data_IF_363209746694
#
_entry.id   IF_363209746694
#
_cell.length_a   1.000
_cell.length_b   1.000
_cell.length_c   1.000
_cell.angle_alpha   90.00
_cell.angle_beta   90.00
_cell.angle_gamma   90.00
#
_symmetry.space_group_name_H-M   'P 1'
#
loop_
_entity.id
_entity.type
_entity.pdbx_description
1 polymer ?
#
# COMPACT_ATOMS: atom_id res chain seq x y z
N UNK A 1 -13.17 17.07 6.70
CA UNK A 1 -12.24 17.14 7.89
C UNK A 1 -11.16 16.54 7.97
N UNK A 2 -9.91 16.93 8.30
CA UNK A 2 -8.67 16.00 8.56
C UNK A 2 -8.18 16.93 9.70
N UNK A 3 -8.23 15.81 11.13
CA UNK A 3 -7.56 16.65 12.36
C UNK A 3 -6.72 15.65 13.38
N UNK A 4 -6.03 15.94 12.52
CA UNK A 4 -4.52 14.69 12.94
C UNK A 4 -4.26 13.66 11.84
N UNK A 5 -4.38 12.69 13.07
CA UNK A 5 -4.64 11.32 11.79
C UNK A 5 -6.52 11.02 11.52
N UNK A 6 -6.99 11.64 12.41
CA UNK A 6 -8.54 11.16 12.17
C UNK A 6 -9.58 12.05 11.57
N UNK A 7 -9.89 11.38 10.50
CA UNK A 7 -11.27 12.13 9.98
C UNK A 7 -12.22 12.31 10.13
N UNK A 8 -13.19 13.37 10.10
CA UNK A 8 -14.16 13.87 10.36
C UNK A 8 -15.23 14.39 9.17
N UNK A 9 -16.50 13.73 9.07
CA UNK A 9 -17.86 14.06 7.83
C UNK A 9 -18.66 14.05 8.66
N UNK A 10 -19.07 15.45 8.06
CA UNK A 10 -20.68 15.93 8.82
C UNK A 10 -21.41 16.58 7.01
N UNK A 11 -22.89 17.04 7.28
CA UNK A 11 -23.70 17.50 6.42
C UNK A 11 -23.65 19.27 7.06
N UNK A 12 -23.26 20.25 6.05
CA UNK A 12 -24.21 21.13 6.00
C UNK A 12 -24.56 21.88 4.78
N UNK A 13 -24.83 23.45 4.78
CA UNK A 13 -25.28 24.08 3.81
C UNK A 13 -24.45 25.11 3.88
N UNK A 14 -24.31 25.12 2.32
CA UNK A 14 -23.08 26.19 1.82
C UNK A 14 -24.16 27.24 1.42
N UNK A 15 -23.64 28.51 2.40
CA UNK A 15 -24.39 29.74 2.52
C UNK A 15 -24.32 31.13 1.10
N UNK A 16 -23.08 31.17 1.35
CA UNK A 16 -22.17 32.09 0.30
C UNK A 16 -20.56 31.89 0.65
N UNK A 17 -20.12 32.31 -0.54
CA UNK A 17 -18.73 32.61 -0.81
C UNK A 17 -17.99 34.18 -0.34
N UNK A 18 -17.50 34.34 0.26
CA UNK A 18 -17.20 35.30 1.12
C UNK A 18 -15.39 35.74 0.13
N UNK A 19 -14.96 37.02 0.63
CA UNK A 19 -13.74 37.12 0.65
C UNK A 19 -13.10 37.52 1.47
N UNK A 20 -12.70 36.36 2.45
CA UNK A 20 -11.72 36.92 3.99
C UNK A 20 -10.61 37.60 3.44
N UNK A 21 -9.85 38.22 4.20
CA UNK A 21 -8.51 39.08 4.74
C UNK A 21 -8.42 38.15 5.65
N UNK A 22 -6.53 37.86 5.36
CA UNK A 22 -5.92 37.20 6.19
C UNK A 22 -5.18 37.79 6.62
N UNK A 23 -4.91 39.17 5.86
CA UNK A 23 -4.06 40.01 6.09
C UNK A 23 -4.06 41.18 5.33
N UNK A 24 -3.66 42.41 5.50
CA UNK A 24 -3.23 43.42 4.90
C UNK A 24 -3.43 43.26 3.21
N UNK A 25 -2.00 42.53 2.96
CA UNK A 25 -2.34 41.99 1.45
C UNK A 25 -2.70 40.76 0.53
N UNK A 26 -3.72 40.21 1.83
CA UNK A 26 -3.88 38.98 1.35
C UNK A 26 -5.48 38.59 1.33
N UNK A 27 -6.13 38.63 0.06
CA UNK A 27 -7.41 38.03 0.87
C UNK A 27 -7.70 36.30 -0.43
N UNK A 28 -8.59 36.54 0.29
CA UNK A 28 -8.75 34.58 0.06
C UNK A 28 -10.06 34.38 0.08
N UNK A 29 -10.78 33.47 -1.13
CA UNK A 29 -12.65 33.59 -1.45
C UNK A 29 -12.32 32.35 -0.59
N UNK A 30 -13.30 31.91 0.91
CA UNK A 30 -14.02 31.50 1.08
C UNK A 30 -14.83 30.92 1.12
N UNK A 31 -15.68 29.71 1.35
CA UNK A 31 -16.78 29.20 1.70
C UNK A 31 -17.79 29.22 3.14
N UNK A 32 -18.85 30.17 3.32
CA UNK A 32 -19.53 30.48 4.30
C UNK A 32 -19.95 29.20 4.72
N UNK A 33 -20.02 28.07 5.90
CA UNK A 33 -20.96 27.03 5.71
C UNK A 33 -21.78 27.29 7.45
N UNK A 34 -22.94 26.73 7.57
CA UNK A 34 -23.91 26.23 8.81
C UNK A 34 -22.83 25.81 9.39
N UNK A 35 -22.76 25.81 10.90
CA UNK A 35 -22.17 24.87 11.83
C UNK A 35 -23.24 23.61 11.67
N UNK A 36 -22.54 22.49 11.50
CA UNK A 36 -23.40 21.08 11.75
C UNK A 36 -23.65 20.66 12.89
N UNK A 37 -24.83 20.10 13.07
CA UNK A 37 -25.56 19.28 13.87
C UNK A 37 -25.00 18.14 14.97
N UNK A 38 -24.17 17.70 13.50
CA UNK A 38 -23.50 16.21 14.40
C UNK A 38 -22.77 16.28 13.67
N UNK A 39 -21.38 15.75 14.10
CA UNK A 39 -20.51 15.71 13.11
C UNK A 39 -19.87 13.84 13.54
N UNK A 40 -19.64 12.75 12.54
CA UNK A 40 -19.14 11.64 12.83
C UNK A 40 -17.57 11.40 12.40
N UNK A 41 -16.96 10.40 12.68
CA UNK A 41 -15.92 9.87 12.32
C UNK A 41 -16.12 8.91 11.54
N UNK A 42 -15.57 9.21 10.32
CA UNK A 42 -15.19 8.64 9.28
C UNK A 42 -13.56 7.94 8.86
N UNK A 43 -14.25 6.32 8.98
CA UNK A 43 -13.09 4.98 9.04
C UNK A 43 -13.10 4.90 7.40
N UNK A 44 -12.17 5.76 6.62
CA UNK A 44 -12.07 5.27 5.25
C UNK A 44 -11.13 4.45 5.18
N UNK A 45 -10.23 3.56 6.19
CA UNK A 45 -9.67 2.54 6.11
C UNK A 45 -10.42 1.49 6.26
N UNK A 46 -11.03 0.30 5.46
CA UNK A 46 -11.53 -0.81 5.30
C UNK A 46 -10.77 -1.75 6.30
N UNK A 47 -9.00 -1.56 6.03
CA UNK A 47 -8.04 -2.45 6.62
C UNK A 47 -7.07 -1.74 7.47
N UNK A 48 -6.97 -2.01 8.41
CA UNK A 48 -5.77 -1.61 9.33
C UNK A 48 -4.65 -1.61 8.70
N UNK A 49 -3.39 -0.95 8.84
CA UNK A 49 -2.16 -0.51 8.60
C UNK A 49 -1.30 -0.34 9.78
N UNK A 50 -0.18 -1.06 9.77
CA UNK A 50 1.15 -1.29 10.73
C UNK A 50 2.14 -0.29 10.08
N UNK A 51 2.91 0.74 10.84
CA UNK A 51 3.65 1.69 10.06
C UNK A 51 4.88 0.36 10.23
N UNK A 52 6.02 1.18 9.50
CA UNK A 52 7.03 0.00 9.31
C UNK A 52 8.64 0.73 9.84
N UNK A 53 7.90 2.41 10.73
CA UNK A 53 9.12 2.77 11.08
C UNK A 53 9.42 1.91 12.63
N UNK A 54 11.16 1.51 12.50
CA UNK A 54 11.61 1.19 13.81
C UNK A 54 11.30 -0.60 13.81
N UNK A 55 10.56 -1.27 12.53
CA UNK A 55 10.90 -2.30 12.46
C UNK A 55 11.68 -2.81 10.62
N UNK A 56 12.37 -4.30 11.06
CA UNK A 56 13.32 -4.45 9.62
C UNK A 56 11.72 -5.03 9.01
N UNK A 57 11.17 -4.28 8.24
CA UNK A 57 10.53 -4.80 7.29
C UNK A 57 11.52 -5.47 6.03
N UNK A 58 10.15 -6.46 5.46
CA UNK A 58 10.99 -7.74 4.15
C UNK A 58 11.41 -6.52 3.21
N UNK A 59 12.09 -6.84 2.22
CA UNK A 59 12.41 -6.06 0.74
C UNK A 59 11.37 -6.38 -0.26
N UNK A 60 10.86 -5.47 -1.13
CA UNK A 60 9.93 -5.02 -1.79
C UNK A 60 10.53 -4.55 -3.51
N UNK A 61 10.30 -6.42 -3.95
CA UNK A 61 11.02 -5.35 -5.71
C UNK A 61 9.76 -4.74 -6.49
N UNK A 62 9.88 -3.78 -7.20
CA UNK A 62 8.76 -2.99 -8.03
C UNK A 62 8.74 -3.29 -9.23
N UNK A 63 8.20 -3.57 -10.03
CA UNK A 63 8.11 -3.54 -11.52
C UNK A 63 7.10 -2.56 -12.14
N UNK A 64 7.27 -1.21 -13.16
CA UNK A 64 6.85 -1.18 -13.95
C UNK A 64 5.52 -2.56 -14.31
N UNK A 65 3.98 -2.38 -14.63
CA UNK A 65 3.57 -3.55 -15.19
C UNK A 65 2.99 -3.44 -16.42
N UNK A 66 3.06 -3.53 -17.75
CA UNK A 66 3.62 -2.53 -18.90
C UNK A 66 2.11 -3.23 -19.09
N UNK A 67 1.85 -4.79 -19.17
CA UNK A 67 -0.03 -4.85 -19.87
C UNK A 67 -0.39 -6.03 -18.30
N UNK A 68 -1.38 -5.11 -17.72
CA UNK A 68 -2.09 -5.13 -16.32
C UNK A 68 -2.90 -6.96 -16.45
N UNK A 69 -3.15 -7.47 -18.23
CA UNK A 69 -3.83 -8.56 -18.35
C UNK A 69 -3.05 -9.74 -18.16
N UNK A 70 -1.35 -9.56 -18.31
CA UNK A 70 -0.16 -10.59 -18.18
C UNK A 70 -0.03 -10.89 -16.59
N UNK A 71 -1.16 -10.10 -16.15
CA UNK A 71 -0.43 -10.68 -14.16
C UNK A 71 -1.44 -11.72 -13.97
N UNK A 72 -2.24 -12.05 -14.49
CA UNK A 72 -3.54 -12.82 -13.72
C UNK A 72 -2.98 -14.52 -14.05
N UNK A 73 -2.16 -14.82 -15.07
CA UNK A 73 -1.93 -16.27 -14.49
C UNK A 73 -0.33 -16.34 -13.70
N UNK A 74 0.65 -15.26 -13.27
CA UNK A 74 1.72 -15.26 -12.75
C UNK A 74 1.33 -14.75 -11.28
N UNK A 75 -0.39 -13.95 -10.92
CA UNK A 75 -0.83 -14.24 -9.70
C UNK A 75 -1.36 -15.28 -9.15
N UNK A 76 -2.03 -15.89 -10.14
CA UNK A 76 -2.39 -17.36 -9.97
C UNK A 76 -1.57 -18.17 -9.54
N UNK A 77 -0.29 -18.42 -10.41
CA UNK A 77 0.68 -19.54 -9.68
C UNK A 77 1.24 -18.98 -8.54
N UNK A 78 1.29 -17.99 -8.19
CA UNK A 78 2.21 -17.15 -7.29
C UNK A 78 1.21 -18.04 -5.60
N UNK A 79 0.03 -17.75 -6.24
CA UNK A 79 -1.15 -18.26 -5.00
C UNK A 79 -1.08 -19.51 -5.10
N UNK A 80 -1.08 -20.18 -5.83
CA UNK A 80 -0.57 -22.03 -5.97
C UNK A 80 0.01 -22.07 -4.89
N UNK A 81 1.28 -21.90 -5.47
CA UNK A 81 3.13 -22.47 -5.18
C UNK A 81 2.82 -22.18 -3.19
N UNK A 82 2.59 -20.84 -2.95
CA UNK A 82 2.36 -20.47 -1.72
C UNK A 82 1.59 -21.43 -0.51
N UNK A 83 0.12 -21.66 -1.41
CA UNK A 83 -0.69 -22.68 -1.03
C UNK A 83 -0.42 -24.09 -0.37
N UNK A 84 0.67 -24.47 -1.96
CA UNK A 84 1.22 -25.86 -1.71
C UNK A 84 2.64 -25.63 -0.50
N UNK A 85 3.16 -25.07 -0.36
CA UNK A 85 4.02 -24.85 0.46
C UNK A 85 4.05 -24.41 1.94
N UNK A 86 2.73 -24.00 2.45
CA UNK A 86 1.73 -24.08 3.34
C UNK A 86 0.93 -25.05 4.04
N UNK A 87 1.01 -25.89 2.60
CA UNK A 87 0.26 -27.32 3.38
C UNK A 87 1.36 -28.28 3.15
N UNK A 88 2.54 -28.29 3.47
CA UNK A 88 3.78 -28.83 3.66
C UNK A 88 4.19 -30.11 2.27
N UNK A 89 3.02 -29.57 1.13
CA UNK A 89 3.08 -30.74 -0.36
C UNK A 89 4.20 -30.83 -0.38
N UNK A 90 5.74 -29.98 -0.52
CA UNK A 90 6.40 -29.45 -1.21
C UNK A 90 8.01 -29.35 -0.03
N UNK A 91 8.58 -30.76 0.72
CA UNK A 91 9.51 -30.82 1.25
C UNK A 91 10.79 -30.74 0.24
N UNK A 92 11.21 -29.54 0.11
CA UNK A 92 12.92 -28.94 -0.75
C UNK A 92 12.84 -28.12 -1.13
N UNK A 93 12.45 -27.07 -1.40
CA UNK A 93 12.29 -26.12 -2.29
C UNK A 93 12.51 -24.47 -1.71
N UNK A 94 13.09 -24.74 -0.56
CA UNK A 94 13.35 -23.67 0.14
C UNK A 94 14.61 -23.06 -0.71
N UNK A 95 14.14 -21.54 -1.73
CA UNK A 95 15.04 -20.53 -1.78
C UNK A 95 15.06 -21.02 -3.64
N UNK A 96 14.27 -21.23 -3.93
CA UNK A 96 13.99 -20.69 -5.16
C UNK A 96 13.24 -19.44 -5.20
N UNK A 97 13.68 -18.29 -5.79
CA UNK A 97 13.47 -17.40 -6.64
C UNK A 97 11.94 -17.73 -7.33
N UNK A 98 10.88 -17.45 -7.46
CA UNK A 98 10.15 -17.79 -8.31
C UNK A 98 10.04 -16.75 -9.49
N UNK A 99 10.82 -18.08 -10.45
CA UNK A 99 11.30 -17.25 -11.76
C UNK A 99 9.98 -16.46 -12.19
N UNK A 100 10.09 -15.24 -12.98
CA UNK A 100 9.30 -14.60 -13.15
C UNK A 100 8.57 -15.16 -14.73
N UNK A 101 7.49 -15.22 -15.12
CA UNK A 101 6.89 -16.10 -16.08
C UNK A 101 7.40 -14.98 -17.13
N UNK A 102 7.44 -15.85 -18.10
CA UNK A 102 8.10 -15.46 -19.35
C UNK A 102 7.13 -14.13 -20.64
N UNK A 103 5.59 -14.69 -19.75
CA UNK A 103 4.63 -13.78 -20.77
C UNK A 103 4.23 -12.65 -19.75
N UNK A 104 4.71 -12.22 -18.84
CA UNK A 104 4.50 -11.29 -17.64
C UNK A 104 5.57 -10.42 -18.09
N UNK A 105 4.55 -9.28 -18.46
CA UNK A 105 5.08 -7.98 -19.26
C UNK A 105 5.60 -6.90 -18.50
N UNK A 106 6.67 -7.12 -17.87
CA UNK A 106 7.27 -6.41 -17.20
C UNK A 106 8.16 -5.14 -17.78
N UNK A 107 8.15 -3.75 -16.71
CA UNK A 107 9.40 -2.58 -17.41
C UNK A 107 10.89 -3.68 -16.00
N UNK A 108 12.01 -2.48 -16.26
CA UNK A 108 13.00 -2.55 -15.06
C UNK A 108 12.35 -2.81 -14.00
N UNK A 109 13.52 -3.68 -13.00
CA UNK A 109 12.89 -3.23 -11.56
C UNK A 109 13.48 -2.19 -10.88
N UNK A 110 12.97 -1.64 -10.39
CA UNK A 110 13.21 -1.02 -8.86
C UNK A 110 13.45 -1.06 -7.35
N UNK A 111 14.41 -0.88 -6.78
CA UNK A 111 14.45 -1.16 -5.37
C UNK A 111 13.08 0.01 -4.78
N UNK A 112 12.34 -0.31 -3.70
CA UNK A 112 11.73 0.96 -2.88
C UNK A 112 11.86 0.21 -1.11
N UNK A 113 11.62 1.80 -0.70
CA UNK A 113 11.40 0.39 0.74
C UNK A 113 10.03 0.89 1.22
N UNK A 114 9.87 -0.44 1.77
CA UNK A 114 8.49 -0.50 2.45
C UNK A 114 8.15 0.44 3.71
N UNK A 115 6.93 1.14 3.42
CA UNK A 115 7.25 2.38 4.47
C UNK A 115 5.83 2.41 5.44
N UNK A 116 4.92 1.51 4.95
CA UNK A 116 3.53 1.10 5.19
C UNK A 116 3.08 -0.42 4.70
N UNK A 117 2.15 -1.47 5.19
CA UNK A 117 1.32 -2.33 4.59
C UNK A 117 0.00 -2.55 5.10
N UNK A 118 -0.91 -2.87 4.55
CA UNK A 118 -1.93 -3.59 4.86
C UNK A 118 -3.02 -4.34 3.91
N UNK A 119 -3.89 -4.87 3.85
CA UNK A 119 -4.42 -5.39 2.96
C UNK A 119 -4.96 -4.90 1.69
N UNK A 120 -5.32 -3.53 2.17
CA UNK A 120 -5.72 -2.50 0.65
C UNK A 120 -4.42 -1.84 0.18
N UNK A 121 -3.20 -2.63 0.36
CA UNK A 121 -1.90 -1.55 -0.57
C UNK A 121 -0.56 -1.58 0.36
N UNK A 122 0.00 -0.84 -0.35
CA UNK A 122 1.42 -0.52 0.62
C UNK A 122 1.64 1.21 0.24
N UNK A 123 2.55 1.19 1.08
CA UNK A 123 3.33 3.12 0.92
C UNK A 123 4.97 2.18 1.06
N UNK A 124 5.05 2.97 -0.25
CA UNK A 124 6.46 2.69 -0.13
C UNK A 124 7.27 4.28 -0.56
N UNK A 125 8.39 3.87 -0.34
CA UNK A 125 9.52 5.27 -0.56
C UNK A 125 10.57 5.01 -1.24
N UNK A 126 10.53 5.83 -2.78
CA UNK A 126 10.99 4.85 -3.46
C UNK A 126 12.24 6.59 -3.83
N UNK A 127 13.58 5.99 -3.87
CA UNK A 127 14.73 7.25 -3.61
C UNK A 127 14.78 7.80 -5.34
N UNK A 128 15.48 8.84 -5.13
CA UNK A 128 15.30 10.09 -6.10
C UNK A 128 16.24 9.54 -7.51
N UNK A 129 16.70 8.80 -7.45
CA UNK A 129 17.09 8.25 -8.88
C UNK A 129 16.02 7.11 -9.81
N UNK A 130 15.62 6.49 -9.05
CA UNK A 130 14.00 5.96 -9.56
C UNK A 130 12.93 6.47 -10.03
N UNK A 131 13.18 7.58 -8.95
CA UNK A 131 11.60 8.27 -9.48
C UNK A 131 11.04 8.82 -10.44
N UNK A 132 12.10 9.08 -11.78
CA UNK A 132 11.70 8.83 -13.32
C UNK A 132 10.73 7.89 -13.99
N UNK A 133 11.59 6.09 -13.35
CA UNK A 133 11.26 5.36 -13.69
C UNK A 133 9.61 5.15 -12.86
N UNK A 134 9.68 5.95 -11.71
CA UNK A 134 7.78 5.19 -11.23
C UNK A 134 7.13 6.27 -11.55
N UNK A 135 7.32 7.70 -11.55
CA UNK A 135 6.61 8.34 -12.60
C UNK A 135 6.03 8.20 -13.99
N UNK A 136 6.55 7.44 -14.52
CA UNK A 136 6.37 7.24 -15.80
C UNK A 136 5.14 6.16 -15.87
N UNK A 137 4.51 5.40 -15.15
CA UNK A 137 4.22 4.44 -14.76
C UNK A 137 2.81 4.18 -13.73
N UNK A 138 1.70 3.64 -14.00
CA UNK A 138 0.63 4.17 -12.90
C UNK A 138 0.32 2.26 -12.65
N UNK A 139 0.51 1.25 -13.39
CA UNK A 139 0.63 -0.16 -12.30
C UNK A 139 1.95 -0.44 -12.34
N UNK A 140 1.89 -1.53 -11.02
CA UNK A 140 2.98 -2.04 -10.55
C UNK A 140 2.67 -3.52 -10.65
N UNK A 141 3.61 -4.43 -10.40
CA UNK A 141 3.55 -5.52 -10.06
C UNK A 141 4.89 -5.49 -8.96
N UNK A 142 4.49 -5.67 -7.99
CA UNK A 142 4.67 -6.29 -6.69
C UNK A 142 5.67 -7.09 -6.22
N UNK A 143 6.45 -7.65 -5.84
CA UNK A 143 7.08 -8.93 -5.11
C UNK A 143 7.47 -8.33 -4.11
N UNK A 144 6.57 -8.78 -2.53
CA UNK A 144 6.80 -8.61 -0.98
C UNK A 144 6.88 -9.73 -0.24
N UNK A 145 8.36 -9.13 0.04
CA UNK A 145 8.40 -10.91 1.53
C UNK A 145 7.76 -10.29 2.27
N UNK A 146 7.31 -11.71 3.14
CA UNK A 146 6.78 -11.71 4.47
C UNK A 146 7.15 -12.39 5.62
N UNK A 147 8.66 -12.48 5.76
CA UNK A 147 9.05 -13.40 6.86
C UNK A 147 8.61 -13.09 7.82
N UNK A 148 8.71 -14.48 8.93
CA UNK A 148 9.01 -15.92 8.49
C UNK A 148 8.12 -16.30 8.07
N UNK A 149 6.94 -15.81 7.49
CA UNK A 149 5.42 -16.27 7.50
C UNK A 149 5.09 -17.11 5.97
N UNK A 150 5.81 -16.38 5.10
CA UNK A 150 6.54 -17.08 3.47
C UNK A 150 8.03 -17.28 3.37
N UNK A 151 7.66 -18.12 2.93
CA UNK A 151 9.21 -18.41 2.48
C UNK A 151 9.44 -18.31 1.25
N UNK A 152 8.53 -17.92 0.17
CA UNK A 152 8.56 -17.15 -1.12
C UNK A 152 8.12 -15.60 -1.44
N UNK A 153 8.03 -14.62 -1.85
CA UNK A 153 7.59 -13.53 -2.13
C UNK A 153 5.81 -13.59 -2.50
N UNK A 154 5.20 -12.91 -1.84
CA UNK A 154 3.56 -12.85 -2.30
C UNK A 154 4.27 -11.81 -3.82
N UNK A 155 3.41 -11.80 -4.83
CA UNK A 155 3.31 -11.41 -5.70
C UNK A 155 1.92 -10.96 -5.94
N UNK A 156 1.76 -9.45 -6.36
CA UNK A 156 0.48 -8.83 -6.19
C UNK A 156 0.57 -7.42 -7.30
N UNK A 157 -0.31 -7.15 -8.29
CA UNK A 157 -0.48 -5.68 -9.07
C UNK A 157 -1.34 -4.93 -8.32
N UNK A 158 -0.33 -3.89 -8.45
CA UNK A 158 -0.68 -2.44 -7.53
C UNK A 158 -0.70 -1.41 -8.85
N UNK A 159 -2.29 -0.57 -7.87
CA UNK A 159 -2.10 1.02 -9.22
C UNK A 159 -1.45 1.93 -7.51
N UNK A 160 -0.87 3.10 -8.74
CA UNK A 160 -0.79 4.04 -8.07
C UNK A 160 -1.76 4.83 -7.64
N UNK A 161 -1.93 5.43 -6.25
CA UNK A 161 -2.81 6.40 -5.66
C UNK A 161 -2.79 8.07 -5.40
N UNK A 162 -1.66 8.22 -4.84
CA UNK A 162 -1.27 9.48 -4.55
C UNK A 162 0.84 9.47 -4.34
N UNK A 163 1.30 10.35 -4.57
CA UNK A 163 2.52 10.37 -4.16
C UNK A 163 2.86 11.89 -3.70
N UNK A 164 3.85 12.02 -2.78
CA UNK A 164 4.67 13.04 -2.66
C UNK A 164 6.23 13.35 -2.43
N UNK A 165 6.88 14.35 -2.88
CA UNK A 165 7.82 14.69 -2.22
C UNK A 165 8.33 14.85 -0.78
N UNK A 166 9.57 14.22 -0.24
CA UNK A 166 9.87 14.56 1.08
C UNK A 166 10.68 15.66 1.16
N UNK A 167 11.62 16.35 1.96
CA UNK A 167 12.10 16.97 2.52
C UNK A 167 13.45 16.71 1.84
N UNK A 168 13.88 15.58 1.53
CA UNK A 168 15.55 14.68 1.14
C UNK A 168 14.86 14.06 -0.33
N UNK A 169 13.68 14.86 -0.73
CA UNK A 169 13.68 14.82 -2.22
C UNK A 169 13.72 12.96 -2.96
N UNK A 170 13.23 12.47 -1.91
CA UNK A 170 12.54 11.06 -1.39
C UNK A 170 11.21 10.99 -2.04
N UNK A 171 10.40 9.96 -2.97
CA UNK A 171 9.26 10.16 -3.60
C UNK A 171 8.43 9.11 -2.31
N UNK A 172 7.49 9.57 -1.65
CA UNK A 172 6.71 8.79 -1.32
C UNK A 172 5.31 8.39 -1.68
N UNK A 173 5.19 7.16 -2.15
CA UNK A 173 4.37 6.94 -3.42
C UNK A 173 3.00 5.75 -2.49
N UNK A 174 2.10 6.20 -2.30
CA UNK A 174 0.87 4.96 -1.93
C UNK A 174 0.29 4.44 -3.12
N UNK A 175 0.11 3.28 -3.21
CA UNK A 175 -0.27 1.98 -4.26
C UNK A 175 -1.33 1.30 -3.12
N UNK A 176 -2.24 1.21 -4.14
CA UNK A 176 -3.81 -0.08 -3.70
C UNK A 176 -3.39 -1.11 -4.66
N UNK A 177 -3.82 -2.21 -3.92
CA UNK A 177 -3.86 -3.60 -4.54
C UNK A 177 -4.96 -3.59 -6.22
N UNK A 178 -4.52 -3.90 -7.24
CA UNK A 178 -5.67 -4.44 -8.15
C UNK A 178 -5.68 -5.64 -8.45
N UNK A 179 -7.03 -6.07 -8.09
CA UNK A 179 -6.89 -7.45 -8.19
C UNK A 179 -7.90 -7.80 -9.17
N UNK A 180 -8.31 -6.80 -10.71
CA UNK A 180 -9.10 -6.95 -11.44
C UNK A 180 -10.49 -7.12 -10.93
N UNK A 181 -10.27 -8.38 -11.59
CA UNK A 181 -11.74 -9.62 -11.29
C UNK A 181 -11.70 -10.81 -10.61
N UNK A 182 -10.63 -11.03 -10.27
CA UNK A 182 -9.98 -12.29 -9.62
C UNK A 182 -10.18 -11.85 -8.00
N UNK A 183 -11.52 -12.65 -7.49
CA UNK A 183 -11.62 -12.49 -6.13
C UNK A 183 -11.04 -13.19 -5.26
N UNK A 184 -10.69 -14.44 -5.71
CA UNK A 184 -10.04 -15.47 -5.14
C UNK A 184 -8.21 -15.08 -4.55
N UNK A 185 -8.01 -14.47 -5.97
CA UNK A 185 -6.91 -13.98 -5.55
C UNK A 185 -6.55 -12.21 -4.57
N UNK A 186 -7.35 -11.46 -4.67
CA UNK A 186 -8.05 -10.55 -3.48
C UNK A 186 -7.82 -11.15 -2.20
N UNK A 187 -8.98 -12.77 -1.92
CA UNK A 187 -9.25 -12.98 -0.77
C UNK A 187 -7.57 -13.43 -0.42
N UNK A 188 -6.97 -14.08 -1.12
CA UNK A 188 -6.06 -14.51 -0.87
C UNK A 188 -4.90 -13.90 0.07
N UNK A 189 -4.33 -12.62 -0.59
CA UNK A 189 -3.77 -11.73 -0.38
C UNK A 189 -4.07 -10.69 0.83
N UNK A 190 -5.32 -10.39 0.70
CA UNK A 190 -5.71 -9.82 1.82
C UNK A 190 -5.54 -10.28 3.17
N UNK A 191 -5.80 -11.94 3.23
CA UNK A 191 -5.75 -12.86 4.33
C UNK A 191 -4.02 -13.13 4.84
N UNK A 192 -3.51 -13.54 3.82
CA UNK A 192 -1.90 -13.21 3.87
C UNK A 192 -1.91 -11.98 4.37
N UNK A 193 -1.65 -10.90 4.26
CA UNK A 193 -1.36 -9.40 4.81
C UNK A 193 -1.69 -9.33 5.96
N UNK A 194 -3.35 -9.57 5.98
CA UNK A 194 -3.75 -9.60 7.48
C UNK A 194 -3.18 -10.49 8.60
N UNK A 195 -2.74 -11.37 8.27
CA UNK A 195 -2.15 -12.28 8.87
C UNK A 195 -0.67 -11.77 9.27
N UNK A 196 -0.05 -11.23 8.66
CA UNK A 196 1.22 -10.73 8.55
C UNK A 196 1.31 -9.27 9.49
N UNK A 197 0.14 -8.73 9.15
CA UNK A 197 0.08 -7.68 9.87
C UNK A 197 0.07 -7.50 11.76
N UNK A 198 -0.89 -8.30 11.90
CA UNK A 198 -1.41 -9.08 13.40
C UNK A 198 0.32 -9.65 13.76
N UNK A 199 0.68 -10.33 13.38
CA UNK A 199 1.32 -10.86 13.86
C UNK A 199 2.55 -10.30 14.38
N UNK A 200 2.83 -9.13 13.72
CA UNK A 200 3.81 -7.53 13.90
C UNK A 200 3.26 -6.96 14.87
N UNK A 201 2.44 -6.80 14.53
CA UNK A 201 1.43 -6.12 16.09
C UNK A 201 1.21 -6.72 17.23
N UNK A 202 1.55 -8.22 17.35
CA UNK A 202 1.70 -8.88 18.53
C UNK A 202 3.23 -9.00 19.06
N UNK A 203 3.87 -9.04 18.24
CA UNK A 203 5.58 -8.41 18.57
C UNK A 203 5.77 -7.69 19.09
N UNK A 204 5.28 -6.55 18.44
CA UNK A 204 5.18 -4.90 19.13
C UNK A 204 4.53 -4.67 20.49
N UNK A 205 3.27 -5.17 20.91
CA UNK A 205 3.15 -5.14 21.85
C UNK A 205 3.85 -6.09 23.02
N UNK A 206 4.38 -7.29 22.77
CA UNK A 206 5.47 -7.81 23.20
C UNK A 206 6.32 -7.49 23.67
N UNK A 207 6.84 -6.29 23.18
CA UNK A 207 8.38 -5.83 23.02
C UNK A 207 7.96 -4.98 23.93
N UNK A 208 6.68 -3.86 24.15
CA UNK A 208 6.82 -2.71 24.67
C UNK A 208 6.82 -2.88 26.36
N UNK A 209 5.55 -4.22 26.55
CA UNK A 209 5.46 -4.58 27.56
C UNK A 209 6.66 -5.25 28.88
N UNK A 210 7.59 -5.61 27.96
CA UNK A 210 9.20 -5.89 28.17
C UNK A 210 10.06 -4.83 28.81
N UNK A 211 9.59 -3.02 28.16
CA UNK A 211 10.68 -2.09 28.25
C UNK A 211 10.01 -1.36 29.03
#
# INVERSE_FOLDING_TARGET
IAIGQNRWMFRTVLREHVNHEINDDRRIRVMKLDMPTSVERCQRREFYRVSTVGLRLPGVEVYPLLDPSSAVVAETANRLEILRLQSGEVAGSVGKSLELPPDLALGPPFDAVLMNIGGGGVGLMVEPHHRAAYEAHRTFWLRVELPPMLTVPMCVSARHRHSHIDSSQRLYAGLSFDFGSSRDHEQFVVDQICRYVAEIQREQLARQADA
#
